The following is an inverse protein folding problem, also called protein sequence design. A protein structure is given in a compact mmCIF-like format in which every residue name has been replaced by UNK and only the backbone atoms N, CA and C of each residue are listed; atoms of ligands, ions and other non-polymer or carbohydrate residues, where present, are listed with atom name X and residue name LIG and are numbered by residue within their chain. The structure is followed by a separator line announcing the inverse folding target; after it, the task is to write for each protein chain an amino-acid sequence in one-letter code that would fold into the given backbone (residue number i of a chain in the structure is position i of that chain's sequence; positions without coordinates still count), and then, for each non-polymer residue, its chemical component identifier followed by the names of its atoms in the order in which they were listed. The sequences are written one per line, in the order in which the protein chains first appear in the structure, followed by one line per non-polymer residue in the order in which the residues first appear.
data_IF_872163021726
#
_entry.id   IF_872163021726
#
_cell.length_a   1.000
_cell.length_b   1.000
_cell.length_c   1.000
_cell.angle_alpha   90.00
_cell.angle_beta   90.00
_cell.angle_gamma   90.00
#
_symmetry.space_group_name_H-M   'P 1'
#
loop_
_entity.id
_entity.type
_entity.pdbx_description
1 polymer ?
#
# COMPACT_ATOMS: atom_id res chain seq x y z
N UNK A 1 24.15 33.33 26.65
CA UNK A 1 23.63 33.73 28.13
C UNK A 1 22.72 34.98 27.48
N UNK A 2 21.15 34.93 28.29
CA UNK A 2 20.40 35.89 28.88
C UNK A 2 18.89 35.88 28.16
N UNK A 3 18.12 35.52 28.95
CA UNK A 3 16.71 35.30 28.74
C UNK A 3 16.19 36.79 28.80
N UNK A 4 15.52 36.88 28.29
CA UNK A 4 14.17 37.87 28.09
C UNK A 4 12.60 37.73 28.11
N UNK A 5 12.07 37.19 29.55
CA UNK A 5 10.91 36.92 29.59
C UNK A 5 9.70 38.32 29.46
N UNK A 6 8.34 38.48 28.36
CA UNK A 6 8.40 39.34 28.37
C UNK A 6 6.33 38.67 29.42
N UNK A 7 6.32 38.67 30.48
CA UNK A 7 4.75 38.96 30.83
C UNK A 7 4.72 40.01 30.87
N UNK A 8 3.34 40.42 30.24
CA UNK A 8 2.04 41.39 30.82
C UNK A 8 1.00 40.92 30.87
N UNK A 9 0.33 40.89 32.44
CA UNK A 9 -0.97 40.63 32.88
C UNK A 9 -1.67 41.49 32.50
N UNK A 10 -3.34 41.29 32.72
CA UNK A 10 -3.90 42.42 32.90
C UNK A 10 -4.69 42.44 31.37
N UNK A 11 -6.03 41.80 31.15
CA UNK A 11 -7.43 42.16 31.97
C UNK A 11 -8.26 41.57 31.32
N UNK A 12 -9.00 41.13 32.60
CA UNK A 12 -10.67 40.27 33.00
C UNK A 12 -11.68 40.99 32.51
N UNK A 13 -12.20 39.92 31.53
CA UNK A 13 -13.66 40.18 30.80
C UNK A 13 -14.44 39.09 30.97
N UNK A 14 -15.35 38.81 32.00
CA UNK A 14 -16.56 37.31 32.13
C UNK A 14 -18.01 38.16 31.24
N UNK A 15 -17.80 36.81 30.32
CA UNK A 15 -19.09 36.48 29.47
C UNK A 15 -19.31 35.31 29.81
N UNK A 16 -20.64 34.85 29.44
CA UNK A 16 -21.11 33.75 29.60
C UNK A 16 -21.37 32.70 28.90
N UNK A 17 -21.00 31.66 29.22
CA UNK A 17 -21.85 30.32 28.48
C UNK A 17 -22.19 30.07 27.02
N UNK A 18 -21.10 28.97 26.42
CA UNK A 18 -22.08 27.72 25.80
C UNK A 18 -20.63 26.17 25.64
N UNK A 19 -21.06 25.79 26.49
CA UNK A 19 -20.68 24.54 26.64
C UNK A 19 -20.89 23.44 25.34
N UNK A 20 -20.12 23.70 24.24
CA UNK A 20 -20.17 22.54 23.08
C UNK A 20 -18.92 21.98 23.30
N UNK A 21 -19.10 20.67 24.14
CA UNK A 21 -17.94 19.55 24.48
C UNK A 21 -17.97 18.89 23.04
N UNK A 22 -17.51 19.38 22.02
CA UNK A 22 -16.79 18.42 21.46
C UNK A 22 -15.81 18.00 21.19
N UNK A 23 -15.65 16.61 22.25
CA UNK A 23 -14.15 16.03 22.43
C UNK A 23 -14.16 15.57 21.27
N UNK A 24 -13.19 16.26 20.23
CA UNK A 24 -12.07 16.00 19.30
C UNK A 24 -11.34 15.14 20.58
N UNK A 25 -11.56 13.46 19.96
CA UNK A 25 -10.58 12.31 20.84
C UNK A 25 -9.38 12.87 20.34
N UNK A 26 -8.49 13.47 20.77
CA UNK A 26 -7.22 13.28 20.67
C UNK A 26 -6.54 11.96 20.39
N UNK A 27 -6.59 11.55 19.30
CA UNK A 27 -5.91 10.65 18.64
C UNK A 27 -4.77 10.40 19.32
N UNK A 28 -4.09 9.34 20.43
CA UNK A 28 -2.69 9.33 21.17
C UNK A 28 -2.04 9.66 20.05
N UNK A 29 -1.38 10.39 19.06
CA UNK A 29 0.01 10.13 17.92
C UNK A 29 0.52 8.84 18.37
N UNK A 30 0.78 7.93 18.18
CA UNK A 30 0.99 6.78 18.79
C UNK A 30 2.69 6.88 18.14
N UNK A 31 3.67 7.44 18.98
CA UNK A 31 4.53 7.76 18.53
C UNK A 31 5.63 6.45 18.00
N UNK A 32 5.58 7.12 16.79
CA UNK A 32 6.49 5.65 15.77
C UNK A 32 6.92 4.68 16.23
N UNK A 33 6.67 3.64 16.57
CA UNK A 33 7.77 2.30 16.95
C UNK A 33 8.54 2.22 15.91
N UNK A 34 9.90 2.13 16.07
CA UNK A 34 10.66 1.53 15.09
C UNK A 34 10.49 -0.30 15.04
N UNK A 35 10.20 -0.74 13.84
CA UNK A 35 10.00 -2.18 13.94
C UNK A 35 11.32 -2.97 13.92
N UNK A 36 11.20 -3.93 14.89
CA UNK A 36 12.08 -5.07 15.02
C UNK A 36 11.85 -6.00 14.49
N UNK A 37 11.10 -6.52 13.66
CA UNK A 37 10.84 -7.58 12.99
C UNK A 37 9.55 -6.87 11.67
N UNK A 38 10.55 -7.42 10.10
CA UNK A 38 9.80 -6.85 9.15
C UNK A 38 9.57 -8.21 8.49
N UNK A 39 8.09 -8.16 7.46
CA UNK A 39 7.93 -9.44 7.05
C UNK A 39 8.06 -8.81 5.26
N UNK A 40 8.94 -9.59 4.67
CA UNK A 40 8.48 -9.28 3.09
C UNK A 40 7.66 -9.95 2.13
N UNK A 41 6.95 -9.46 1.77
CA UNK A 41 5.67 -10.12 1.10
C UNK A 41 5.83 -9.89 -0.69
N UNK A 42 6.02 -10.74 -1.53
CA UNK A 42 6.21 -10.62 -2.60
C UNK A 42 4.88 -10.44 -3.75
N UNK A 43 3.84 -10.31 -3.12
CA UNK A 43 2.48 -9.60 -3.26
C UNK A 43 1.93 -10.66 -4.59
N UNK A 44 2.74 -11.31 -4.78
CA UNK A 44 2.53 -11.57 -6.47
C UNK A 44 2.61 -13.19 -6.35
N UNK A 45 3.55 -14.26 -6.12
CA UNK A 45 3.18 -15.49 -5.93
C UNK A 45 2.89 -15.99 -4.91
N UNK A 46 2.89 -15.54 -3.61
CA UNK A 46 1.76 -15.94 -2.55
C UNK A 46 0.91 -15.54 -2.22
N UNK A 47 0.21 -14.89 -3.29
CA UNK A 47 -0.85 -13.96 -3.25
C UNK A 47 -1.84 -14.24 -4.48
N UNK A 48 -1.67 -13.07 -5.54
CA UNK A 48 -2.49 -12.66 -6.53
C UNK A 48 -2.32 -14.05 -7.65
N UNK A 49 -1.23 -14.27 -8.03
CA UNK A 49 -1.30 -15.49 -8.60
C UNK A 49 -2.14 -16.55 -8.16
N UNK A 50 -2.33 -16.85 -7.15
CA UNK A 50 -3.00 -17.94 -6.29
C UNK A 50 -4.29 -18.21 -6.24
N UNK A 51 -4.95 -16.90 -6.87
CA UNK A 51 -6.78 -17.21 -6.76
C UNK A 51 -7.35 -16.94 -8.63
N UNK A 52 -8.00 -17.57 -8.50
CA UNK A 52 -8.92 -17.45 -10.07
C UNK A 52 -9.71 -16.01 -9.73
N UNK A 53 -9.78 -15.27 -11.10
CA UNK A 53 -10.86 -14.11 -11.25
C UNK A 53 -12.05 -14.62 -11.36
N UNK A 54 -12.73 -13.57 -10.85
CA UNK A 54 -12.09 -12.44 -10.36
C UNK A 54 -12.16 -12.49 -9.12
N UNK A 55 -10.99 -12.13 -8.52
CA UNK A 55 -10.36 -12.19 -6.93
C UNK A 55 -11.28 -10.78 -6.08
N UNK A 56 -11.32 -11.24 -5.23
CA UNK A 56 -12.28 -10.59 -4.43
C UNK A 56 -10.95 -9.89 -2.93
N UNK A 57 -12.04 -8.56 -2.85
CA UNK A 57 -10.97 -8.25 -1.55
C UNK A 57 -10.32 -8.60 -0.05
N UNK A 58 -10.76 -9.37 0.27
CA UNK A 58 -11.08 -9.81 1.14
C UNK A 58 -9.85 -10.88 1.22
N UNK A 59 -9.95 -11.96 -0.28
CA UNK A 59 -8.58 -12.89 -0.64
C UNK A 59 -7.16 -11.77 -0.76
N UNK A 60 -7.57 -10.74 -1.06
CA UNK A 60 -6.28 -9.86 -1.15
C UNK A 60 -5.96 -9.73 -0.03
N UNK A 61 -6.68 -9.42 1.16
CA UNK A 61 -6.23 -8.93 2.62
C UNK A 61 -5.64 -10.00 3.05
N UNK A 62 -5.52 -10.97 2.98
CA UNK A 62 -4.91 -12.37 3.17
C UNK A 62 -3.13 -11.80 3.53
N UNK A 63 -2.57 -10.92 2.42
CA UNK A 63 -1.49 -10.40 2.52
C UNK A 63 -0.69 -10.08 4.15
N UNK A 64 -1.88 -9.60 4.61
CA UNK A 64 -1.73 -9.30 5.99
C UNK A 64 -2.65 -10.00 7.34
N UNK A 65 -3.93 -10.76 6.41
CA UNK A 65 -4.04 -11.42 7.62
C UNK A 65 -3.49 -12.55 8.15
N UNK A 66 -2.84 -13.55 7.22
CA UNK A 66 -1.34 -14.54 7.79
C UNK A 66 -0.37 -14.03 8.68
N UNK A 67 0.08 -13.12 8.84
CA UNK A 67 0.62 -12.19 9.64
C UNK A 67 -0.05 -11.42 11.07
N UNK A 68 -1.37 -11.63 11.48
CA UNK A 68 -2.00 -11.17 12.27
C UNK A 68 -1.87 -11.83 13.70
N UNK A 69 -1.56 -11.46 14.97
CA UNK A 69 -1.23 -12.09 15.93
C UNK A 69 0.21 -12.76 16.16
N UNK A 70 1.14 -12.66 14.82
CA UNK A 70 2.31 -13.13 14.86
C UNK A 70 3.23 -11.84 15.38
N UNK A 71 4.36 -12.29 15.92
CA UNK A 71 5.58 -11.18 16.24
C UNK A 71 5.91 -10.09 15.40
N UNK A 72 5.66 -10.17 14.06
CA UNK A 72 5.56 -9.08 13.13
C UNK A 72 5.21 -7.57 13.20
N UNK A 73 6.11 -6.80 13.12
CA UNK A 73 5.66 -5.40 13.33
C UNK A 73 5.62 -4.60 11.99
N UNK A 74 5.88 -5.24 10.96
CA UNK A 74 5.81 -4.30 9.59
C UNK A 74 5.92 -5.52 8.61
N UNK A 75 4.75 -5.09 7.42
CA UNK A 75 4.70 -5.59 6.09
C UNK A 75 5.70 -4.85 5.22
N UNK A 76 6.92 -5.36 4.56
CA UNK A 76 6.87 -4.64 3.27
C UNK A 76 6.43 -5.70 1.94
N UNK A 77 5.69 -4.50 1.97
CA UNK A 77 4.50 -5.43 0.60
C UNK A 77 5.63 -4.80 -1.12
N UNK A 78 5.44 -6.21 -2.21
CA UNK A 78 6.22 -5.84 -3.04
C UNK A 78 4.66 -4.99 -3.76
N UNK A 79 5.24 -3.85 -4.46
CA UNK A 79 4.18 -3.20 -5.57
C UNK A 79 3.89 -4.14 -6.75
N UNK A 80 4.58 -5.15 -7.61
CA UNK A 80 4.77 -5.65 -8.44
C UNK A 80 6.41 -5.83 -8.99
N UNK A 81 6.35 -6.19 -10.40
CA UNK A 81 8.10 -6.65 -10.99
C UNK A 81 8.48 -5.25 -10.94
N UNK A 82 8.36 -3.77 -10.42
CA UNK A 82 9.05 -2.54 -10.73
C UNK A 82 9.05 -2.35 -11.74
N UNK A 83 9.32 -2.60 -12.66
CA UNK A 83 9.03 -2.21 -14.35
C UNK A 83 7.29 -2.30 -14.92
N UNK A 84 6.83 -3.26 -13.99
CA UNK A 84 5.28 -2.47 -14.03
C UNK A 84 4.41 -3.20 -12.59
N UNK A 85 3.44 -2.70 -12.20
CA UNK A 85 2.71 -2.63 -10.66
C UNK A 85 1.58 -3.14 -10.85
N UNK A 86 1.17 -3.59 -9.80
CA UNK A 86 -0.19 -4.10 -9.79
C UNK A 86 -1.52 -3.97 -8.78
N UNK A 87 -1.45 -2.05 -8.51
CA UNK A 87 -2.06 -1.15 -7.87
C UNK A 87 -2.42 0.11 -8.81
N UNK A 88 -3.51 1.02 -8.77
CA UNK A 88 -4.00 1.60 -9.84
C UNK A 88 -2.88 3.24 -9.61
N UNK A 89 -1.44 3.22 -10.47
CA UNK A 89 -0.47 3.78 -10.79
C UNK A 89 -1.33 5.18 -11.97
N UNK A 90 -0.65 6.31 -11.22
CA UNK A 90 -0.95 7.32 -12.49
C UNK A 90 0.17 7.53 -13.07
N UNK A 91 1.54 7.03 -13.08
CA UNK A 91 3.27 7.60 -13.69
C UNK A 91 3.78 5.61 -13.73
N UNK A 92 3.34 4.92 -13.41
CA UNK A 92 3.85 3.66 -13.88
C UNK A 92 2.92 3.05 -14.73
N UNK A 93 3.06 1.56 -15.26
CA UNK A 93 2.24 1.16 -15.66
C UNK A 93 1.90 -0.39 -15.17
N UNK A 94 0.53 -0.37 -15.54
CA UNK A 94 0.15 -1.58 -15.07
C UNK A 94 0.79 -3.39 -15.69
N UNK A 95 0.74 -4.36 -14.87
CA UNK A 95 0.97 -5.43 -15.05
C UNK A 95 0.42 -5.86 -16.60
N UNK A 96 1.04 -6.30 -17.52
CA UNK A 96 0.42 -6.66 -18.63
C UNK A 96 -0.52 -6.03 -19.37
N UNK A 97 -0.14 -4.53 -19.26
CA UNK A 97 -1.43 -3.26 -19.84
C UNK A 97 -0.99 -3.61 -21.49
N UNK A 98 0.24 -3.91 -21.77
CA UNK A 98 0.24 -4.20 -23.09
C UNK A 98 0.64 -5.26 -23.75
N UNK A 99 -0.05 -6.31 -23.24
CA UNK A 99 -0.12 -8.09 -24.11
C UNK A 99 -1.43 -7.84 -24.22
N UNK A 100 -1.66 -8.44 -25.52
CA UNK A 100 -2.25 -8.64 -26.64
C UNK A 100 -1.97 -10.36 -25.97
N UNK A 101 -1.58 -10.99 -26.46
CA UNK A 101 -1.06 -12.74 -25.97
C UNK A 101 -0.59 -13.17 -25.17
N UNK A 102 -1.03 -13.89 -24.21
CA UNK A 102 -0.95 -14.45 -23.12
C UNK A 102 -0.27 -15.68 -22.88
N UNK A 103 1.47 -15.56 -22.68
CA UNK A 103 2.45 -16.60 -22.60
C UNK A 103 2.20 -17.43 -21.45
N UNK A 104 1.59 -17.24 -20.51
CA UNK A 104 1.64 -17.72 -19.73
C UNK A 104 -0.14 -17.62 -18.51
N UNK A 105 -0.79 -18.60 -18.58
CA UNK A 105 -2.14 -18.49 -17.36
C UNK A 105 -1.88 -17.88 -16.15
N UNK A 106 -1.00 -17.77 -15.43
CA UNK A 106 -0.60 -17.24 -13.81
C UNK A 106 -0.52 -15.58 -14.27
N UNK A 107 0.18 -15.35 -15.01
CA UNK A 107 0.73 -14.10 -15.47
C UNK A 107 -1.30 -12.71 -15.90
N UNK A 108 -1.61 -13.95 -16.95
CA UNK A 108 -2.85 -13.55 -17.17
C UNK A 108 -3.73 -13.06 -16.01
N UNK A 109 -3.98 -13.77 -15.58
CA UNK A 109 -4.96 -14.36 -13.81
C UNK A 109 -4.57 -12.93 -13.07
N UNK A 110 -3.57 -12.88 -12.76
CA UNK A 110 -2.56 -11.26 -12.26
C UNK A 110 -3.06 -10.40 -12.85
N UNK A 111 -3.13 -10.22 -13.84
CA UNK A 111 -3.80 -8.91 -14.55
C UNK A 111 -5.08 -8.65 -14.55
N UNK A 112 -5.79 -9.57 -14.71
CA UNK A 112 -7.31 -9.80 -14.82
C UNK A 112 -8.05 -9.16 -13.25
N UNK A 113 -7.20 -9.95 -11.64
CA UNK A 113 -7.37 -9.56 -11.05
C UNK A 113 -6.81 -8.29 -10.44
N UNK A 114 -6.06 -8.22 -10.69
CA UNK A 114 -5.65 -6.52 -10.42
C UNK A 114 -6.69 -5.59 -11.05
N UNK A 115 -6.66 -5.81 -12.29
CA UNK A 115 -7.79 -4.84 -13.29
C UNK A 115 -8.63 -5.09 -12.61
N UNK A 116 -9.65 -5.99 -12.06
CA UNK A 116 -10.75 -6.45 -11.49
C UNK A 116 -11.17 -5.35 -10.01
N UNK A 117 -10.14 -5.51 -9.17
CA UNK A 117 -9.59 -4.57 -8.02
C UNK A 117 -9.83 -3.40 -8.46
N UNK A 118 -9.15 -3.29 -9.40
CA UNK A 118 -9.17 -1.75 -9.26
C UNK A 118 -10.14 -1.04 -10.04
N UNK A 119 -10.59 -1.83 -10.90
CA UNK A 119 -12.15 -1.33 -11.45
C UNK A 119 -13.42 -1.35 -11.00
N UNK A 120 -13.45 -2.22 -9.46
CA UNK A 120 -14.14 -2.10 -8.70
C UNK A 120 -13.90 -1.44 -7.62
N UNK A 121 -13.16 -0.88 -7.42
CA UNK A 121 -12.76 0.33 -6.07
C UNK A 121 -12.22 -0.10 -5.17
N UNK A 122 -11.80 -1.02 -5.60
CA UNK A 122 -10.53 -2.17 -4.57
C UNK A 122 -9.16 -1.94 -4.71
N UNK A 123 -8.38 -0.85 -5.29
CA UNK A 123 -6.79 -0.61 -5.24
C UNK A 123 -6.17 -1.41 -4.25
N UNK A 124 -5.62 -2.52 -4.87
CA UNK A 124 -4.45 -3.48 -4.35
C UNK A 124 -3.58 -2.71 -3.23
N UNK A 125 -2.71 -1.89 -3.62
CA UNK A 125 -2.69 -1.08 -2.45
C UNK A 125 -2.96 -0.51 -1.29
N UNK A 126 -3.75 0.15 -1.45
CA UNK A 126 -5.27 0.99 -0.47
C UNK A 126 -5.75 -0.42 0.01
N UNK A 127 -6.09 -1.32 -0.47
CA UNK A 127 -6.41 -2.74 0.11
C UNK A 127 -5.43 -3.42 1.32
N UNK A 128 -4.41 -3.43 0.89
CA UNK A 128 -3.24 -3.97 2.14
C UNK A 128 -3.25 -3.10 3.28
N UNK A 129 -2.94 -2.04 2.83
CA UNK A 129 -2.49 -0.59 3.33
C UNK A 129 -3.45 -0.65 4.75
N UNK A 130 -4.43 -0.13 4.39
CA UNK A 130 -5.45 -0.27 5.05
C UNK A 130 -5.96 -1.51 5.85
N UNK A 131 -6.19 -2.64 5.21
CA UNK A 131 -5.74 -3.57 6.57
C UNK A 131 -4.69 -3.43 7.38
N UNK A 132 -3.33 -3.54 6.74
CA UNK A 132 -2.27 -3.33 8.07
C UNK A 132 -2.70 -2.69 9.06
N UNK A 133 -2.63 -1.22 8.96
CA UNK A 133 -3.17 -0.51 9.86
C UNK A 133 -4.33 -1.10 10.64
N UNK A 134 -5.27 -1.62 9.96
CA UNK A 134 -6.25 -2.52 10.89
C UNK A 134 -5.44 -3.36 11.77
N UNK A 135 -4.57 -3.81 11.60
CA UNK A 135 -3.99 -5.05 12.40
C UNK A 135 -3.20 -4.48 12.77
N UNK A 136 -2.99 -3.30 12.99
CA UNK A 136 -1.69 -2.46 14.03
C UNK A 136 -0.41 -2.92 13.31
N UNK A 137 -0.58 -3.32 11.94
CA UNK A 137 1.29 -3.30 11.43
C UNK A 137 1.51 -1.90 10.86
N UNK A 138 2.79 -1.90 10.57
CA UNK A 138 3.12 -0.91 10.26
C UNK A 138 3.33 -1.38 8.68
N UNK A 139 3.32 -0.82 7.25
CA UNK A 139 3.24 -0.70 5.89
C UNK A 139 4.49 -0.10 5.03
N UNK A 140 5.26 -0.95 4.29
CA UNK A 140 6.13 -0.67 3.70
C UNK A 140 5.63 -0.77 2.22
N UNK A 141 5.54 0.09 1.15
CA UNK A 141 5.90 -0.31 -0.38
C UNK A 141 7.08 -0.47 -0.63
N UNK A 142 7.55 -1.99 -1.44
CA UNK A 142 8.40 -2.54 -2.18
C UNK A 142 8.67 -2.36 -3.09
N UNK A 143 9.60 -1.34 -3.76
CA UNK A 143 9.79 -1.18 -5.47
C UNK A 143 11.16 -1.93 -5.72
N UNK A 144 10.59 -2.93 -6.76
CA UNK A 144 11.97 -3.64 -7.64
C UNK A 144 12.37 -2.66 -8.34
N UNK A 145 13.91 -1.97 -7.97
CA UNK A 145 14.50 -0.98 -8.70
C UNK A 145 15.27 -1.55 -10.10
N UNK A 146 15.42 -2.66 -9.87
CA UNK A 146 16.26 -3.15 -11.16
C UNK A 146 16.28 -5.01 -12.00
N UNK A 147 15.28 -5.03 -12.10
CA UNK A 147 14.65 -6.01 -12.72
C UNK A 147 15.10 -6.09 -14.10
N UNK A 148 15.65 -7.19 -14.16
CA UNK A 148 15.89 -7.38 -16.05
C UNK A 148 14.92 -7.52 -16.88
N UNK A 149 15.09 -7.30 -18.24
CA UNK A 149 14.49 -7.40 -19.19
C UNK A 149 14.34 -8.33 -20.32
N UNK A 150 13.57 -9.21 -20.60
CA UNK A 150 13.86 -10.13 -21.80
C UNK A 150 12.86 -9.56 -23.16
N UNK A 151 12.97 -9.75 -24.32
CA UNK A 151 12.41 -9.82 -25.50
C UNK A 151 10.55 -9.42 -24.90
N UNK A 152 10.32 -8.17 -25.83
CA UNK A 152 8.88 -7.93 -25.77
C UNK A 152 7.66 -8.86 -25.56
N UNK A 153 7.89 -9.82 -26.79
CA UNK A 153 6.63 -10.64 -27.15
C UNK A 153 6.98 -11.72 -26.01
N UNK A 154 7.72 -11.89 -25.00
CA UNK A 154 7.98 -12.85 -23.89
C UNK A 154 7.88 -12.52 -22.78
N UNK A 155 8.23 -11.33 -22.33
CA UNK A 155 7.80 -10.68 -20.94
C UNK A 155 6.77 -9.82 -21.00
N UNK A 156 5.79 -10.44 -20.22
CA UNK A 156 4.76 -9.93 -20.34
C UNK A 156 4.52 -9.25 -18.42
N UNK A 157 5.99 -8.84 -18.11
CA UNK A 157 6.27 -8.05 -16.89
C UNK A 157 7.09 -6.71 -17.10
N UNK A 158 7.36 -6.69 -18.49
CA UNK A 158 7.93 -5.40 -18.92
C UNK A 158 6.99 -4.46 -19.16
N UNK A 159 7.73 -3.34 -19.05
CA UNK A 159 6.60 -1.93 -19.21
C UNK A 159 7.26 -1.44 -20.32
N UNK A 160 6.17 -0.74 -21.32
CA UNK A 160 6.59 0.16 -22.38
C UNK A 160 8.15 0.87 -22.38
N UNK A 161 8.22 1.91 -21.06
CA UNK A 161 9.01 2.30 -20.51
C UNK A 161 10.23 1.80 -20.70
N UNK A 162 10.72 0.23 -20.52
CA UNK A 162 11.95 -0.48 -20.49
C UNK A 162 12.13 -1.17 -22.33
N UNK A 163 10.76 -1.60 -22.83
CA UNK A 163 11.27 -1.62 -24.30
C UNK A 163 11.28 -0.64 -25.40
N UNK A 164 11.38 0.71 -24.90
CA UNK A 164 11.08 2.01 -25.95
C UNK A 164 12.54 2.60 -25.56
N UNK A 165 13.36 2.41 -24.38
CA UNK A 165 14.36 2.73 -24.27
C UNK A 165 15.89 2.17 -24.79
#
# INVERSE_FOLDING_TARGET
MIRRNFLKAGLSASAAAASSSTAASAGTEKASKKPNLLFYHDGRHPLIYMYEPPMQKEQYEAAVDELAGTPIEALMFCLGDGRTVLHDTKVGELWGHNVDQWPHLIFRRAHQNAKHLIDSGNDPLRVVCDRAHEKGLLFYPTLLVQQGTRDRYVDVRGSDFRFNN
#
